data_IF_823512152248
#
_entry.id   IF_823512152248
#
_cell.length_a   1.000
_cell.length_b   1.000
_cell.length_c   1.000
_cell.angle_alpha   90.00
_cell.angle_beta   90.00
_cell.angle_gamma   90.00
#
_symmetry.space_group_name_H-M   'P 1'
#
loop_
_entity.id
_entity.type
_entity.pdbx_description
1 polymer ?
#
# COMPACT_ATOMS: atom_id res chain seq x y z
N UNK A 1 -15.53 36.81 10.51
CA UNK A 1 -14.86 35.53 9.12
C UNK A 1 -15.38 34.03 9.51
N UNK A 2 -16.55 33.42 9.39
CA UNK A 2 -17.12 32.61 9.75
C UNK A 2 -16.95 31.30 8.83
N UNK A 3 -15.65 31.29 7.35
CA UNK A 3 -15.68 30.36 6.86
C UNK A 3 -15.22 28.75 6.91
N UNK A 4 -14.77 28.54 8.24
CA UNK A 4 -13.86 27.22 8.33
C UNK A 4 -15.32 26.47 8.80
N UNK A 5 -16.48 26.53 9.27
CA UNK A 5 -16.81 25.60 9.40
C UNK A 5 -18.30 25.25 8.83
N UNK A 6 -18.37 26.18 7.98
CA UNK A 6 -19.56 25.76 6.43
C UNK A 6 -18.96 24.98 5.32
N UNK A 7 -17.43 24.87 5.34
CA UNK A 7 -16.97 23.59 4.28
C UNK A 7 -16.87 22.08 5.01
N UNK A 8 -16.53 22.63 6.69
CA UNK A 8 -16.58 21.12 6.88
C UNK A 8 -17.69 20.35 7.00
N UNK A 9 -18.89 21.21 7.54
CA UNK A 9 -20.53 20.84 7.23
C UNK A 9 -21.01 20.13 5.82
N UNK A 10 -20.41 21.00 5.09
CA UNK A 10 -20.99 20.12 3.66
C UNK A 10 -19.77 19.04 3.08
N UNK A 11 -18.83 19.16 3.78
CA UNK A 11 -17.77 18.10 3.53
C UNK A 11 -18.66 16.82 4.46
N UNK A 12 -18.83 16.86 5.18
CA UNK A 12 -19.29 15.53 5.88
C UNK A 12 -20.24 15.39 5.32
N UNK A 13 -21.73 16.45 4.85
CA UNK A 13 -22.67 15.77 4.20
C UNK A 13 -22.37 15.20 2.89
N UNK A 14 -21.36 15.33 1.75
CA UNK A 14 -20.67 14.74 1.05
C UNK A 14 -19.59 14.46 0.64
N UNK A 15 -19.29 13.89 1.89
CA UNK A 15 -18.01 12.99 2.08
C UNK A 15 -17.06 12.52 0.76
N UNK A 16 -17.99 11.97 -0.28
CA UNK A 16 -16.83 11.40 -1.81
C UNK A 16 -16.89 12.76 -2.79
N UNK A 17 -17.64 13.94 -2.92
CA UNK A 17 -17.46 14.81 -3.10
C UNK A 17 -15.93 15.51 -2.50
N UNK A 18 -16.47 15.74 -1.27
CA UNK A 18 -14.89 16.35 -0.61
C UNK A 18 -13.50 15.43 -1.56
N UNK A 19 -13.56 14.53 -0.93
CA UNK A 19 -12.42 13.83 -1.37
C UNK A 19 -11.91 13.52 -2.79
N UNK A 20 -13.07 13.23 -4.03
CA UNK A 20 -13.01 13.80 -4.89
C UNK A 20 -12.11 15.02 -5.37
N UNK A 21 -12.82 16.17 -5.05
CA UNK A 21 -12.14 17.70 -5.41
C UNK A 21 -10.87 17.47 -4.53
N UNK A 22 -10.43 17.23 -3.58
CA UNK A 22 -9.34 17.08 -2.94
C UNK A 22 -8.25 16.31 -3.18
N UNK A 23 -8.60 15.23 -4.18
CA UNK A 23 -7.87 14.57 -4.93
C UNK A 23 -7.67 14.78 -6.33
N UNK A 24 -8.51 15.88 -6.76
CA UNK A 24 -8.03 16.62 -8.20
C UNK A 24 -7.16 18.03 -8.22
N UNK A 25 -7.52 18.42 -6.83
CA UNK A 25 -6.76 19.71 -6.47
C UNK A 25 -5.29 18.98 -6.28
N UNK A 26 -5.00 18.42 -5.14
CA UNK A 26 -3.59 18.36 -5.05
C UNK A 26 -2.70 17.31 -6.28
N UNK A 27 -3.93 16.51 -7.03
CA UNK A 27 -3.30 15.97 -8.47
C UNK A 27 -2.78 17.49 -9.23
N UNK A 28 -3.38 18.10 -9.87
CA UNK A 28 -3.39 19.33 -10.11
C UNK A 28 -1.99 19.97 -9.93
N UNK A 29 -1.75 20.44 -8.53
CA UNK A 29 -0.67 21.26 -7.72
C UNK A 29 0.65 20.70 -8.01
N UNK A 30 0.35 18.95 -7.96
CA UNK A 30 1.74 17.94 -7.91
C UNK A 30 2.27 18.24 -8.57
N UNK A 31 1.55 17.79 -10.09
CA UNK A 31 1.22 18.01 -11.55
C UNK A 31 2.34 19.11 -12.01
N UNK A 32 1.60 20.08 -11.46
CA UNK A 32 2.25 21.61 -11.77
C UNK A 32 3.67 22.07 -11.22
N UNK A 33 3.63 21.78 -10.15
CA UNK A 33 5.05 22.01 -9.26
C UNK A 33 6.23 20.69 -9.74
N UNK A 34 5.65 20.17 -10.30
CA UNK A 34 6.46 18.79 -10.56
C UNK A 34 7.34 19.18 -11.98
N UNK A 35 5.84 20.05 -13.04
CA UNK A 35 6.51 20.46 -14.27
C UNK A 35 7.50 21.74 -14.01
N UNK A 36 6.78 23.13 -13.31
CA UNK A 36 7.83 24.17 -13.01
C UNK A 36 9.04 24.18 -12.28
N UNK A 37 9.45 22.48 -11.35
CA UNK A 37 10.78 22.67 -11.23
C UNK A 37 11.58 21.97 -11.97
N UNK A 38 10.83 21.36 -12.83
CA UNK A 38 11.45 20.45 -13.90
C UNK A 38 11.91 21.24 -15.34
N UNK A 39 10.82 22.35 -15.18
CA UNK A 39 11.61 23.39 -16.27
C UNK A 39 12.86 24.54 -15.78
N UNK A 40 13.17 24.53 -14.69
CA UNK A 40 13.96 25.33 -14.56
C UNK A 40 15.05 24.91 -13.51
N UNK A 41 14.95 23.30 -13.62
CA UNK A 41 16.38 22.76 -12.82
C UNK A 41 16.66 21.76 -13.94
N UNK A 42 18.16 21.57 -13.94
CA UNK A 42 18.43 20.10 -14.88
C UNK A 42 18.42 18.87 -14.03
N UNK A 43 17.98 18.03 -15.04
CA UNK A 43 17.93 16.67 -14.01
C UNK A 43 19.30 16.31 -13.32
N UNK A 44 19.18 15.85 -12.18
CA UNK A 44 21.00 15.46 -11.20
C UNK A 44 21.42 14.32 -12.13
N UNK A 45 20.74 13.18 -13.12
CA UNK A 45 21.11 12.34 -13.51
C UNK A 45 20.25 11.96 -15.01
N UNK A 46 21.12 12.52 -15.81
CA UNK A 46 20.43 12.39 -16.92
C UNK A 46 20.12 10.87 -18.21
N UNK A 47 21.10 9.88 -17.44
CA UNK A 47 21.96 8.87 -17.98
C UNK A 47 20.95 7.74 -17.07
N UNK A 48 20.10 8.08 -15.80
CA UNK A 48 19.28 6.80 -15.10
C UNK A 48 18.31 6.91 -15.68
N UNK A 49 17.53 7.66 -17.00
CA UNK A 49 15.97 7.25 -17.55
C UNK A 49 16.47 6.63 -19.08
N UNK A 50 16.93 5.74 -18.61
CA UNK A 50 17.10 4.79 -19.90
C UNK A 50 16.11 4.02 -20.53
N UNK A 51 15.40 4.57 -21.12
CA UNK A 51 14.06 4.56 -21.87
C UNK A 51 14.43 3.91 -23.26
N UNK A 52 13.86 2.97 -23.60
CA UNK A 52 14.08 2.20 -25.11
C UNK A 52 13.42 3.03 -26.02
N UNK A 53 12.57 3.83 -25.42
CA UNK A 53 11.54 4.26 -26.63
C UNK A 53 11.67 5.93 -25.98
N UNK A 54 12.21 7.31 -26.84
CA UNK A 54 11.84 8.51 -26.44
C UNK A 54 10.79 8.78 -25.75
N UNK A 55 10.38 9.55 -25.09
CA UNK A 55 9.02 10.54 -24.41
C UNK A 55 9.24 11.97 -24.55
N UNK A 56 8.38 12.54 -25.19
CA UNK A 56 8.36 13.92 -24.94
C UNK A 56 9.11 14.72 -24.15
N UNK A 57 9.00 16.01 -24.64
CA UNK A 57 9.93 16.54 -23.13
C UNK A 57 9.03 16.70 -21.62
N UNK A 58 7.72 17.42 -22.05
CA UNK A 58 7.04 17.32 -21.62
C UNK A 58 6.20 16.25 -20.04
N UNK A 59 6.71 14.71 -20.65
CA UNK A 59 6.06 13.53 -19.94
C UNK A 59 7.56 13.01 -19.09
N UNK A 60 8.57 13.78 -19.48
CA UNK A 60 9.82 12.99 -18.79
C UNK A 60 10.09 13.28 -17.22
N UNK A 61 9.38 14.34 -16.91
CA UNK A 61 9.38 14.48 -15.35
C UNK A 61 8.63 13.24 -15.05
N UNK A 62 7.53 12.83 -15.32
CA UNK A 62 6.73 11.79 -15.27
C UNK A 62 7.46 10.27 -15.01
N UNK A 63 8.37 10.17 -15.47
CA UNK A 63 8.73 9.15 -16.11
C UNK A 63 10.28 8.78 -15.34
N UNK A 64 10.34 8.76 -14.07
CA UNK A 64 11.75 8.32 -13.23
C UNK A 64 11.60 7.41 -12.01
N UNK A 65 12.45 6.82 -11.56
CA UNK A 65 12.60 5.30 -10.73
C UNK A 65 11.30 4.23 -11.33
N UNK A 66 11.14 3.65 -10.25
CA UNK A 66 10.13 2.54 -11.15
C UNK A 66 9.30 2.70 -12.14
N UNK A 67 8.86 3.97 -12.54
CA UNK A 67 8.24 4.38 -13.94
C UNK A 67 8.92 4.21 -14.93
N UNK A 68 10.20 4.38 -15.15
CA UNK A 68 11.48 3.89 -16.31
C UNK A 68 11.41 2.16 -16.38
N UNK A 69 10.66 1.17 -15.84
CA UNK A 69 10.85 -0.17 -15.52
C UNK A 69 9.22 -0.10 -16.06
N UNK A 70 8.49 0.59 -15.92
CA UNK A 70 6.89 0.15 -16.21
C UNK A 70 6.44 0.51 -17.51
N UNK A 71 6.99 1.27 -17.91
CA UNK A 71 7.62 1.78 -19.18
C UNK A 71 7.99 1.39 -20.37
N UNK A 72 9.39 0.81 -19.87
CA UNK A 72 9.80 -0.15 -20.56
C UNK A 72 9.33 -1.43 -20.91
N UNK A 73 8.86 -2.20 -19.96
CA UNK A 73 7.85 -3.12 -19.82
C UNK A 73 6.75 -3.28 -20.18
N UNK A 74 5.86 -2.24 -20.13
CA UNK A 74 4.64 -1.50 -21.14
C UNK A 74 5.36 -2.28 -22.55
N UNK A 75 6.19 -1.68 -23.13
CA UNK A 75 6.48 -1.31 -24.51
C UNK A 75 7.48 -2.91 -24.67
N UNK A 76 8.13 -2.91 -24.48
CA UNK A 76 9.02 -4.60 -24.45
C UNK A 76 8.47 -5.83 -24.16
N UNK A 77 7.89 -5.55 -22.99
CA UNK A 77 7.93 -6.70 -21.61
C UNK A 77 8.93 -6.97 -21.03
N UNK A 78 9.09 -8.36 -20.24
CA UNK A 78 10.30 -8.85 -19.80
C UNK A 78 11.52 -9.15 -20.44
N UNK A 79 12.09 -8.24 -21.38
CA UNK A 79 13.77 -8.89 -21.54
C UNK A 79 14.61 -9.03 -20.92
N UNK A 80 14.76 -8.56 -19.99
CA UNK A 80 15.60 -8.41 -18.31
C UNK A 80 15.15 -9.19 -17.34
N UNK A 81 16.01 -9.58 -16.64
CA UNK A 81 15.73 -10.46 -15.60
C UNK A 81 15.01 -9.01 -14.21
N UNK A 82 16.07 -8.28 -13.89
CA UNK A 82 15.70 -6.90 -13.48
C UNK A 82 14.38 -6.69 -13.29
N UNK A 83 13.56 -6.92 -14.49
CA UNK A 83 12.21 -6.18 -14.60
C UNK A 83 11.03 -7.24 -14.08
N UNK A 84 11.62 -8.51 -13.82
CA UNK A 84 10.75 -9.25 -12.86
C UNK A 84 10.20 -9.22 -11.40
N UNK A 85 11.18 -8.20 -11.19
CA UNK A 85 10.84 -7.38 -9.70
C UNK A 85 9.77 -6.81 -9.71
N UNK A 86 9.03 -6.32 -10.93
CA UNK A 86 7.78 -5.81 -11.04
C UNK A 86 6.80 -6.47 -11.64
N UNK A 87 5.67 -6.61 -11.12
CA UNK A 87 4.48 -7.59 -10.93
C UNK A 87 3.09 -6.98 -12.62
N UNK A 88 3.08 -7.75 -13.33
CA UNK A 88 2.26 -7.33 -14.66
C UNK A 88 1.44 -6.35 -15.13
N UNK A 89 0.95 -6.39 -13.98
CA UNK A 89 -0.69 -5.65 -13.87
C UNK A 89 -0.62 -3.71 -14.37
N UNK A 90 0.50 -2.87 -13.76
CA UNK A 90 0.61 -1.37 -14.13
C UNK A 90 1.00 -1.66 -15.57
N UNK A 91 1.72 -2.33 -15.85
CA UNK A 91 2.57 -2.27 -17.36
C UNK A 91 1.75 -2.95 -18.35
N UNK A 92 0.75 -3.67 -17.90
CA UNK A 92 -0.53 -4.29 -18.60
C UNK A 92 -1.55 -3.32 -19.06
N UNK A 93 -1.68 -2.82 -18.01
CA UNK A 93 -2.80 -1.72 -18.14
C UNK A 93 -2.10 -0.65 -19.10
N UNK A 94 -1.17 -0.06 -18.84
CA UNK A 94 -0.19 1.01 -19.47
C UNK A 94 -0.10 0.47 -21.22
N UNK A 95 0.16 -0.51 -21.36
CA UNK A 95 0.35 -1.14 -22.84
C UNK A 95 -1.45 -1.27 -23.44
N UNK A 96 -2.34 -1.80 -22.71
CA UNK A 96 -3.43 -1.83 -22.87
C UNK A 96 -4.06 -0.22 -23.25
N UNK A 97 -4.22 0.84 -22.21
CA UNK A 97 -4.14 1.90 -22.38
C UNK A 97 -4.33 2.55 -23.71
N UNK A 98 -2.57 2.52 -23.71
CA UNK A 98 -1.43 3.12 -24.69
C UNK A 98 -1.87 2.76 -26.05
N UNK A 99 -2.55 1.62 -26.39
CA UNK A 99 -3.22 0.70 -27.92
C UNK A 99 -4.51 1.53 -27.80
N UNK A 100 -5.53 2.04 -26.93
CA UNK A 100 -6.65 2.53 -26.67
C UNK A 100 -6.83 4.14 -27.21
N UNK A 101 -5.27 4.56 -26.66
CA UNK A 101 -5.08 6.07 -27.19
C UNK A 101 -4.30 6.08 -28.53
N UNK A 102 -3.66 5.54 -28.80
CA UNK A 102 -3.29 5.39 -30.26
C UNK A 102 -4.16 5.16 -31.39
N UNK A 103 -5.45 4.24 -30.74
CA UNK A 103 -6.70 3.92 -31.65
C UNK A 103 -6.70 5.18 -31.78
N UNK A 104 -7.94 5.86 -30.66
CA UNK A 104 -8.86 6.69 -30.60
C UNK A 104 -7.78 7.90 -31.25
N UNK A 105 -6.24 8.04 -31.56
CA UNK A 105 -5.89 9.09 -32.32
C UNK A 105 -5.87 8.40 -34.00
N UNK A 106 -6.74 7.51 -33.81
CA UNK A 106 -6.11 7.09 -35.65
C UNK A 106 -4.87 6.32 -36.14
N UNK A 107 -3.67 6.21 -34.87
CA UNK A 107 -2.51 6.05 -35.08
C UNK A 107 -2.03 4.51 -36.19
N UNK A 108 -1.07 4.79 -36.85
CA UNK A 108 -0.75 3.60 -37.44
C UNK A 108 0.47 2.75 -36.76
N UNK A 109 0.65 2.24 -36.28
CA UNK A 109 1.74 1.20 -35.80
C UNK A 109 1.39 0.71 -34.43
N UNK A 110 2.77 0.42 -33.26
CA UNK A 110 2.57 0.41 -31.85
C UNK A 110 2.16 1.24 -30.82
N UNK A 111 1.39 1.39 -30.10
CA UNK A 111 1.72 2.70 -29.01
C UNK A 111 3.22 2.99 -28.72
N UNK A 112 2.74 4.43 -28.83
CA UNK A 112 4.40 5.31 -28.66
C UNK A 112 4.48 5.22 -26.84
N UNK A 113 5.78 5.48 -26.52
CA UNK A 113 6.00 5.41 -24.98
C UNK A 113 4.90 6.77 -24.29
N UNK A 114 4.74 8.15 -25.24
CA UNK A 114 4.05 9.09 -24.60
C UNK A 114 2.54 8.59 -24.01
N UNK A 115 1.89 7.92 -24.92
CA UNK A 115 0.91 6.68 -24.94
C UNK A 115 0.60 6.26 -23.69
N UNK A 116 1.26 5.71 -23.44
CA UNK A 116 1.50 4.30 -22.63
C UNK A 116 2.03 4.67 -21.30
N UNK A 117 2.61 5.95 -21.57
CA UNK A 117 2.39 6.88 -20.03
C UNK A 117 1.34 7.47 -19.52
N UNK A 118 0.41 7.75 -20.52
CA UNK A 118 -0.37 9.16 -20.54
C UNK A 118 -1.59 7.89 -20.08
N UNK A 119 -1.74 6.69 -20.52
CA UNK A 119 -2.36 5.36 -20.02
C UNK A 119 -2.24 5.04 -18.61
N UNK A 120 -1.21 5.03 -18.01
CA UNK A 120 -0.57 4.56 -16.65
C UNK A 120 -1.15 5.75 -15.50
N UNK A 121 -0.53 7.57 -16.27
CA UNK A 121 -1.13 8.31 -15.08
C UNK A 121 -2.39 8.10 -15.15
N UNK A 122 -3.22 8.24 -15.62
CA UNK A 122 -5.19 8.57 -15.96
C UNK A 122 -5.26 7.08 -15.09
N UNK A 123 -4.67 6.08 -15.27
CA UNK A 123 -5.24 4.78 -14.70
C UNK A 123 -4.96 4.97 -13.18
N UNK A 124 -3.48 5.44 -12.93
CA UNK A 124 -3.45 5.84 -11.36
C UNK A 124 -4.08 6.79 -10.55
N UNK A 125 -4.54 7.89 -11.29
CA UNK A 125 -5.51 8.86 -10.65
C UNK A 125 -6.96 7.98 -10.57
N UNK A 126 -7.36 7.14 -11.13
CA UNK A 126 -8.30 6.53 -10.69
C UNK A 126 -8.34 6.00 -9.84
N UNK A 127 -7.12 5.15 -9.85
CA UNK A 127 -7.14 4.25 -8.71
C UNK A 127 -6.35 5.25 -7.41
N UNK A 128 -6.01 6.26 -7.52
CA UNK A 128 -5.86 6.74 -5.93
C UNK A 128 -7.23 7.55 -5.76
N UNK A 129 -8.13 7.91 -6.57
CA UNK A 129 -9.18 8.51 -5.94
C UNK A 129 -10.37 7.42 -5.37
N UNK A 130 -10.21 6.04 -6.14
CA UNK A 130 -11.08 5.13 -5.65
C UNK A 130 -10.06 4.92 -4.06
N UNK A 131 -8.88 4.67 -4.31
CA UNK A 131 -8.34 4.02 -3.02
C UNK A 131 -9.27 5.31 -1.66
N UNK A 132 -9.06 6.38 -1.94
CA UNK A 132 -9.41 7.68 -0.79
C UNK A 132 -10.53 7.04 -0.56
N UNK A 133 -11.68 7.33 -1.50
CA UNK A 133 -13.37 6.82 -1.44
C UNK A 133 -13.33 5.47 -0.57
N UNK A 134 -12.36 4.10 -0.66
CA UNK A 134 -12.87 3.09 0.01
C UNK A 134 -12.22 2.80 1.28
N UNK A 135 -11.19 3.39 1.35
CA UNK A 135 -10.31 4.02 2.42
C UNK A 135 -11.86 4.63 3.49
N UNK A 136 -12.22 5.60 2.90
CA UNK A 136 -13.58 6.36 4.03
C UNK A 136 -14.50 5.29 4.15
N UNK A 137 -14.92 4.47 3.36
CA UNK A 137 -15.82 4.08 3.34
C UNK A 137 -15.72 2.39 4.41
N UNK A 138 -14.48 1.93 4.35
CA UNK A 138 -13.55 0.89 5.02
C UNK A 138 -13.78 1.56 6.51
N UNK A 139 -13.08 2.69 6.65
CA UNK A 139 -13.37 3.51 8.19
C UNK A 139 -14.88 3.68 8.57
N UNK A 140 -15.76 3.90 7.66
CA UNK A 140 -17.13 4.06 8.11
C UNK A 140 -17.59 2.79 8.46
N UNK A 141 -17.45 1.83 8.30
CA UNK A 141 -17.70 0.18 8.25
C UNK A 141 -16.99 -0.19 9.76
N UNK A 142 -15.59 0.12 10.08
CA UNK A 142 -15.39 -0.23 11.47
C UNK A 142 -15.66 0.86 12.55
N UNK A 143 -15.54 2.48 12.26
CA UNK A 143 -15.74 3.22 13.14
C UNK A 143 -17.15 3.81 12.65
N UNK A 144 -18.61 3.17 13.18
CA UNK A 144 -20.00 3.51 12.60
C UNK A 144 -20.28 5.20 12.70
N UNK A 145 -20.04 5.40 14.16
CA UNK A 145 -20.51 6.27 14.88
C UNK A 145 -19.43 7.93 14.54
N UNK A 146 -18.62 7.65 13.82
CA UNK A 146 -17.44 8.53 13.97
C UNK A 146 -17.15 8.84 12.21
N UNK A 147 -18.16 9.95 11.71
CA UNK A 147 -18.20 10.39 10.20
C UNK A 147 -16.97 11.56 9.77
N UNK A 148 -16.73 11.96 11.37
CA UNK A 148 -15.33 13.03 10.50
C UNK A 148 -14.12 12.42 11.07
N UNK A 149 -14.05 11.29 11.74
CA UNK A 149 -12.37 10.93 11.63
C UNK A 149 -12.49 9.72 10.05
N UNK A 150 -13.46 9.67 9.51
CA UNK A 150 -13.62 8.46 8.47
C UNK A 150 -13.36 9.95 7.28
N UNK A 151 -13.61 10.85 7.56
CA UNK A 151 -13.57 12.03 6.29
C UNK A 151 -12.14 12.40 6.92
N UNK A 152 -11.52 12.78 7.77
CA UNK A 152 -9.96 13.25 8.12
C UNK A 152 -9.11 12.02 7.94
N UNK A 153 -9.57 10.46 8.10
CA UNK A 153 -8.53 9.28 7.82
C UNK A 153 -8.58 9.49 6.42
N UNK A 154 -9.66 9.95 5.27
CA UNK A 154 -9.21 10.43 3.75
C UNK A 154 -8.56 11.28 3.24
N UNK A 155 -8.49 12.34 3.52
CA UNK A 155 -7.91 13.59 3.77
C UNK A 155 -6.76 13.84 4.41
N UNK A 156 -6.25 12.85 5.17
CA UNK A 156 -4.68 12.90 5.26
C UNK A 156 -4.35 11.70 4.48
N UNK A 157 -4.74 10.60 3.94
CA UNK A 157 -3.92 9.90 3.35
C UNK A 157 -3.90 10.54 1.84
N UNK A 158 -4.52 11.56 1.56
CA UNK A 158 -4.33 11.81 -0.05
C UNK A 158 -2.91 13.13 0.43
N UNK A 159 -2.72 13.88 2.05
CA UNK A 159 -1.59 14.06 1.79
C UNK A 159 -0.01 13.41 2.38
N UNK A 160 -0.22 12.11 1.87
CA UNK A 160 0.64 11.18 1.90
C UNK A 160 2.08 11.70 1.78
N UNK A 161 3.32 11.46 1.99
CA UNK A 161 4.21 11.93 2.25
C UNK A 161 5.26 12.00 0.56
N UNK A 162 4.81 11.01 0.18
CA UNK A 162 5.47 10.17 -1.15
C UNK A 162 4.61 10.86 -1.81
N UNK A 163 4.56 11.94 -2.21
CA UNK A 163 2.97 12.58 -2.72
C UNK A 163 3.12 12.69 -4.21
N UNK A 164 4.15 12.47 -4.93
CA UNK A 164 4.24 12.09 -6.47
C UNK A 164 4.03 10.84 -7.04
N UNK A 165 4.28 9.80 -5.97
CA UNK A 165 3.94 8.25 -6.37
C UNK A 165 2.34 8.19 -6.41
N UNK A 166 1.65 9.17 -4.97
CA UNK A 166 0.22 9.25 -5.04
C UNK A 166 -0.35 9.72 -6.26
N UNK A 167 -0.03 10.63 -6.51
CA UNK A 167 -0.93 12.10 -7.54
C UNK A 167 -0.47 12.07 -8.56
N UNK A 168 0.84 11.94 -9.34
CA UNK A 168 1.34 12.98 -10.42
C UNK A 168 1.91 11.26 -11.27
N UNK A 169 2.86 10.30 -10.98
CA UNK A 169 3.14 9.28 -11.90
C UNK A 169 2.57 8.03 -11.93
N UNK A 170 2.97 7.19 -13.41
CA UNK A 170 2.18 6.02 -13.18
C UNK A 170 2.95 5.33 -12.33
N UNK A 171 2.15 4.67 -11.05
CA UNK A 171 2.77 3.72 -9.88
C UNK A 171 1.93 2.78 -9.74
N UNK A 172 2.34 2.19 -9.16
CA UNK A 172 1.62 1.01 -7.92
C UNK A 172 1.25 1.00 -7.16
N UNK A 173 1.18 1.74 -5.99
CA UNK A 173 1.11 2.11 -4.49
C UNK A 173 -0.50 2.51 -4.91
N UNK A 174 -1.17 3.43 -5.56
CA UNK A 174 -1.95 3.98 -5.75
C UNK A 174 -3.10 2.48 -5.56
N UNK A 175 -3.18 1.90 -6.66
CA UNK A 175 -3.21 0.87 -6.90
C UNK A 175 -3.26 -0.27 -5.99
N UNK A 176 -1.90 -0.65 -5.07
CA UNK A 176 -1.98 -1.14 -3.92
C UNK A 176 -2.77 -0.67 -2.52
N UNK A 177 -3.05 0.29 -2.80
CA UNK A 177 -4.25 0.96 -1.68
C UNK A 177 -5.90 0.55 -1.69
N UNK A 178 -5.77 0.99 -3.55
CA UNK A 178 -7.24 0.25 -3.56
C UNK A 178 -7.52 -1.11 -3.27
N UNK A 179 -6.96 -1.95 -4.37
CA UNK A 179 -7.04 -3.23 -3.70
C UNK A 179 -6.69 -3.78 -2.12
N UNK A 180 -5.91 -3.16 -1.84
CA UNK A 180 -5.59 -3.33 -0.44
C UNK A 180 -6.80 -3.21 0.63
N UNK A 181 -7.58 -1.78 0.66
CA UNK A 181 -8.57 -1.37 1.05
C UNK A 181 -10.04 -2.30 0.90
N UNK A 182 -10.05 -2.38 -0.35
CA UNK A 182 -11.06 -2.71 -1.09
C UNK A 182 -11.72 -4.46 -0.61
N UNK A 183 -10.27 -5.02 -0.94
CA UNK A 183 -11.04 -6.40 -0.02
C UNK A 183 -10.58 -6.31 1.67
N UNK A 184 -10.24 -5.43 2.31
CA UNK A 184 -10.32 -5.37 3.60
C UNK A 184 -11.92 -5.07 3.89
N UNK A 185 -12.42 -4.15 2.82
CA UNK A 185 -13.45 -3.52 3.16
C UNK A 185 -14.93 -4.94 2.93
N UNK A 186 -14.67 -6.03 1.58
CA UNK A 186 -15.44 -6.37 1.17
C UNK A 186 -15.28 -7.83 2.07
N UNK A 187 -14.04 -7.90 2.89
CA UNK A 187 -14.05 -9.01 4.20
C UNK A 187 -14.57 -8.67 5.26
N UNK A 188 -14.96 -7.17 5.47
CA UNK A 188 -15.43 -6.86 6.98
C UNK A 188 -17.19 -6.74 6.27
N UNK A 189 -17.37 -7.16 4.88
CA UNK A 189 -18.73 -6.93 4.76
C UNK A 189 -19.43 -8.78 4.58
N UNK A 190 -18.40 -9.36 4.77
CA UNK A 190 -18.63 -11.06 4.94
C UNK A 190 -18.51 -11.46 3.67
N UNK A 191 -17.86 -10.56 2.52
CA UNK A 191 -17.76 -11.60 1.37
C UNK A 191 -16.22 -11.87 0.78
N UNK A 192 -15.93 -12.58 1.39
CA UNK A 192 -15.09 -13.74 1.70
C UNK A 192 -13.92 -13.74 0.30
N UNK A 193 -14.92 -14.50 -0.98
CA UNK A 193 -14.35 -14.59 -2.18
C UNK A 193 -14.20 -13.59 -3.34
N UNK A 194 -15.32 -12.99 -2.78
CA UNK A 194 -14.93 -11.29 -3.44
C UNK A 194 -13.54 -10.55 -2.70
N UNK A 195 -13.20 -10.56 -1.53
CA UNK A 195 -12.40 -9.93 -0.78
C UNK A 195 -10.87 -10.97 -1.29
N UNK A 196 -10.98 -12.23 -1.58
CA UNK A 196 -9.75 -13.08 -2.49
C UNK A 196 -10.00 -12.21 -3.84
N UNK A 197 -10.84 -12.11 -4.69
CA UNK A 197 -10.24 -11.58 -5.77
C UNK A 197 -10.04 -9.91 -5.84
N UNK A 198 -10.52 -9.48 -4.83
CA UNK A 198 -10.10 -8.08 -5.31
C UNK A 198 -8.54 -8.10 -4.39
N UNK A 199 -7.91 -8.92 -3.81
CA UNK A 199 -6.68 -9.43 -3.28
C UNK A 199 -5.93 -9.48 -4.87
N UNK A 200 -6.36 -10.60 -4.88
CA UNK A 200 -5.87 -10.93 -6.69
C UNK A 200 -5.23 -10.25 -7.40
N UNK A 201 -6.08 -9.27 -7.76
CA UNK A 201 -6.08 -8.11 -8.78
C UNK A 201 -5.08 -7.17 -7.73
N UNK A 202 -4.79 -7.19 -6.73
CA UNK A 202 -4.23 -6.43 -6.25
C UNK A 202 -2.85 -7.18 -6.38
N UNK A 203 -2.86 -8.10 -6.35
CA UNK A 203 -1.61 -9.37 -6.73
C UNK A 203 -0.95 -9.05 -7.62
N UNK A 204 -2.19 -8.41 -8.88
CA UNK A 204 -1.05 -8.28 -10.26
C UNK A 204 -0.01 -6.92 -10.07
N UNK A 205 -0.38 -6.32 -8.94
CA UNK A 205 0.02 -4.85 -9.42
C UNK A 205 1.72 -5.18 -8.00
N UNK A 206 1.07 -5.46 -7.16
CA UNK A 206 2.46 -5.70 -5.60
C UNK A 206 1.99 -7.10 -5.20
N UNK A 207 2.76 -8.01 -5.00
CA UNK A 207 2.93 -9.43 -4.60
C UNK A 207 2.73 -9.10 -3.10
N UNK A 208 2.07 -7.89 -2.45
CA UNK A 208 0.88 -7.28 -1.22
C UNK A 208 0.04 -8.77 -1.07
N UNK A 209 -0.91 -8.49 -1.61
CA UNK A 209 -2.29 -9.58 -1.78
C UNK A 209 -2.11 -11.20 -1.44
N UNK A 210 -0.81 -11.61 -1.68
CA UNK A 210 -0.62 -12.98 -1.34
C UNK A 210 -0.37 -12.77 0.66
N UNK A 211 0.18 -11.66 0.77
CA UNK A 211 0.39 -11.42 2.53
C UNK A 211 -1.22 -11.20 3.17
N UNK A 212 -2.10 -10.54 2.70
CA UNK A 212 -3.33 -9.96 2.65
C UNK A 212 -4.04 -11.22 2.98
N UNK A 213 -4.60 -12.42 1.81
CA UNK A 213 -5.42 -13.34 2.19
C UNK A 213 -4.38 -14.58 3.10
N UNK A 214 -3.61 -14.68 3.05
CA UNK A 214 -2.74 -15.82 4.00
C UNK A 214 -2.83 -14.90 5.54
N UNK A 215 -2.73 -13.51 5.66
CA UNK A 215 -3.17 -13.40 7.47
C UNK A 215 -4.43 -12.70 7.37
N UNK A 216 -5.77 -12.39 6.49
CA UNK A 216 -6.94 -12.24 6.93
C UNK A 216 -7.99 -13.36 6.73
N UNK A 217 -7.67 -14.27 5.96
CA UNK A 217 -8.46 -15.92 5.92
C UNK A 217 -7.89 -16.68 6.80
N UNK A 218 -6.79 -16.97 7.13
CA UNK A 218 -5.53 -17.39 8.30
C UNK A 218 -6.51 -16.93 9.36
N UNK A 219 -6.37 -15.59 10.07
CA UNK A 219 -7.59 -15.06 10.65
C UNK A 219 -8.37 -15.72 11.27
N UNK A 220 -9.61 -15.32 10.38
CA UNK A 220 -11.15 -15.92 10.09
C UNK A 220 -11.79 -17.21 10.20
N UNK A 221 -10.94 -17.95 9.48
CA UNK A 221 -11.03 -19.62 9.03
C UNK A 221 -10.38 -20.35 10.23
N UNK A 222 -9.19 -19.95 10.65
CA UNK A 222 -8.26 -20.88 11.42
C UNK A 222 -8.17 -20.33 12.74
N UNK A 223 -7.60 -18.91 12.63
CA UNK A 223 -7.53 -18.57 13.91
C UNK A 223 -8.95 -18.74 14.70
N UNK A 224 -9.87 -17.81 14.27
CA UNK A 224 -11.18 -16.75 14.97
C UNK A 224 -12.13 -18.20 14.80
N UNK A 225 -12.39 -19.19 13.68
CA UNK A 225 -13.32 -19.67 13.79
C UNK A 225 -13.66 -20.81 14.91
N UNK A 226 -12.02 -21.52 15.36
CA UNK A 226 -11.50 -22.53 16.02
C UNK A 226 -11.67 -22.43 17.30
N UNK A 227 -11.65 -20.64 17.87
CA UNK A 227 -11.86 -20.46 19.23
C UNK A 227 -13.25 -19.73 19.66
N UNK A 228 -14.04 -20.38 20.17
CA UNK A 228 -15.26 -19.96 20.89
C UNK A 228 -14.97 -20.04 22.37
N UNK A 229 -13.82 -20.12 23.27
CA UNK A 229 -13.57 -20.85 24.34
C UNK A 229 -14.03 -22.03 24.69
N UNK A 230 -14.43 -23.02 24.07
CA UNK A 230 -14.95 -24.11 24.40
C UNK A 230 -13.74 -25.20 23.14
N UNK A 231 -13.62 -26.71 24.07
CA UNK A 231 -13.00 -27.57 23.21
C UNK A 231 -13.85 -28.18 22.12
N UNK A 232 -15.26 -28.37 22.34
CA UNK A 232 -15.59 -29.43 21.80
C UNK A 232 -15.93 -28.37 20.39
N UNK A 233 -16.22 -29.36 19.40
CA UNK A 233 -16.05 -28.91 17.92
C UNK A 233 -14.68 -28.30 17.00
N UNK A 234 -13.97 -28.15 17.93
CA UNK A 234 -12.52 -27.36 17.77
C UNK A 234 -11.85 -28.30 16.10
N UNK A 235 -11.73 -29.42 16.67
CA UNK A 235 -11.20 -30.25 15.28
C UNK A 235 -12.26 -29.76 13.74
N UNK A 236 -13.62 -30.09 14.34
CA UNK A 236 -14.64 -29.95 13.45
C UNK A 236 -14.60 -29.18 12.22
N UNK A 237 -13.96 -27.90 13.72
CA UNK A 237 -14.28 -26.41 12.73
C UNK A 237 -13.26 -26.32 12.28
N UNK A 238 -11.63 -26.70 12.34
CA UNK A 238 -10.32 -26.72 11.98
C UNK A 238 -10.67 -27.66 10.81
N UNK A 239 -10.82 -28.78 10.63
CA UNK A 239 -11.44 -29.46 9.31
C UNK A 239 -12.36 -28.73 8.14
N UNK A 240 -13.03 -28.39 8.70
CA UNK A 240 -13.88 -27.29 7.82
C UNK A 240 -13.11 -25.83 7.44
N UNK A 241 -12.62 -25.58 8.44
CA UNK A 241 -12.18 -24.11 7.62
C UNK A 241 -10.75 -23.98 7.06
N UNK A 242 -10.04 -25.07 7.20
CA UNK A 242 -8.31 -25.40 6.59
C UNK A 242 -8.59 -25.03 4.65
N UNK A 243 -9.52 -25.58 4.24
CA UNK A 243 -9.67 -25.74 3.35
C UNK A 243 -10.34 -24.52 2.47
N UNK A 244 -10.95 -23.71 3.22
CA UNK A 244 -11.56 -22.56 2.72
C UNK A 244 -10.54 -21.40 2.40
N UNK A 245 -9.76 -21.22 3.96
CA UNK A 245 -8.66 -20.92 4.05
C UNK A 245 -7.71 -21.14 3.14
N UNK A 246 -7.17 -22.21 2.50
CA UNK A 246 -6.08 -22.67 1.70
C UNK A 246 -6.63 -22.21 0.23
N UNK A 247 -8.24 -22.41 -0.42
CA UNK A 247 -8.67 -22.06 -1.35
C UNK A 247 -8.92 -20.63 -1.55
N UNK A 248 -9.39 -20.08 -0.72
CA UNK A 248 -9.01 -18.04 -0.56
C UNK A 248 -8.05 -17.40 -0.92
N UNK A 249 -6.88 -17.77 0.40
CA UNK A 249 -5.52 -17.54 0.34
C UNK A 249 -4.83 -18.47 -1.26
N UNK A 250 -4.68 -19.31 -1.95
CA UNK A 250 -4.45 -19.37 -3.06
C UNK A 250 -4.90 -18.36 -3.55
N UNK A 251 -6.09 -18.46 -4.30
CA UNK A 251 -6.99 -17.54 -5.19
C UNK A 251 -6.38 -16.26 -4.81
N UNK A 252 -6.03 -15.56 -3.71
CA UNK A 252 -5.47 -14.49 -3.57
C UNK A 252 -3.90 -14.33 -4.46
N UNK A 253 -3.49 -15.36 -4.04
CA UNK A 253 -1.69 -15.89 -4.69
C UNK A 253 -1.76 -16.01 -5.98
N UNK A 254 -2.80 -16.19 -6.39
CA UNK A 254 -2.89 -17.07 -7.83
C UNK A 254 -1.65 -16.04 -9.37
N UNK A 255 -2.16 -14.86 -8.94
CA UNK A 255 -1.47 -14.48 -9.97
C UNK A 255 -0.04 -14.11 -10.08
N UNK A 256 0.40 -14.19 -8.84
CA UNK A 256 1.61 -13.84 -8.15
C UNK A 256 2.47 -15.61 -8.50
N UNK A 257 1.94 -16.25 -8.39
CA UNK A 257 2.15 -17.82 -8.79
C UNK A 257 2.38 -17.93 -10.34
N UNK A 258 1.57 -17.09 -10.94
CA UNK A 258 1.52 -17.67 -12.21
C UNK A 258 2.33 -16.62 -13.10
N UNK A 259 2.70 -15.72 -12.63
CA UNK A 259 3.72 -14.49 -12.81
C UNK A 259 5.02 -15.22 -12.33
N UNK A 260 5.23 -15.99 -11.36
CA UNK A 260 6.90 -16.80 -11.27
C UNK A 260 6.79 -17.58 -12.40
N UNK A 261 5.78 -18.31 -12.48
CA UNK A 261 6.15 -19.41 -13.84
C UNK A 261 6.20 -19.25 -14.76
N UNK A 262 5.39 -17.36 -15.41
CA UNK A 262 6.31 -17.12 -16.27
C UNK A 262 7.04 -16.89 -16.55
N UNK A 263 7.67 -16.01 -15.26
CA UNK A 263 9.52 -15.60 -15.23
C UNK A 263 10.40 -16.85 -15.66
N UNK A 264 10.11 -18.03 -15.12
CA UNK A 264 10.66 -19.59 -14.90
C UNK A 264 10.78 -19.68 -16.45
N UNK A 265 9.87 -19.72 -17.21
CA UNK A 265 9.89 -20.01 -18.79
C UNK A 265 10.02 -19.25 -19.47
N UNK A 266 10.44 -18.06 -18.81
CA UNK A 266 11.46 -17.11 -19.78
C UNK A 266 13.40 -17.37 -19.54
N UNK A 267 13.47 -17.36 -18.56
CA UNK A 267 15.08 -17.73 -18.18
C UNK A 267 15.55 -18.78 -17.44
N UNK A 268 14.84 -19.58 -17.32
CA UNK A 268 15.29 -21.11 -16.97
C UNK A 268 14.85 -22.18 -17.74
N UNK A 269 14.79 -21.60 -19.34
CA UNK A 269 14.43 -23.10 -20.39
C UNK A 269 15.67 -23.38 -21.27
N UNK A 270 16.85 -22.66 -20.80
CA UNK A 270 18.60 -22.75 -21.18
C UNK A 270 19.39 -23.74 -20.25
N UNK A 271 19.78 -25.02 -20.38
CA UNK A 271 20.76 -26.06 -19.31
C UNK A 271 22.05 -24.87 -19.37
N UNK A 272 22.64 -24.10 -20.50
CA UNK A 272 24.01 -23.52 -20.31
C UNK A 272 24.00 -22.42 -19.49
N UNK A 273 22.85 -21.54 -19.58
CA UNK A 273 22.88 -20.20 -18.65
C UNK A 273 21.70 -19.96 -17.53
N UNK A 274 21.12 -21.48 -16.92
CA UNK A 274 20.51 -21.52 -15.58
C UNK A 274 21.24 -20.55 -14.38
N UNK A 275 19.95 -19.98 -14.13
CA UNK A 275 20.34 -18.79 -13.17
C UNK A 275 20.12 -19.42 -11.80
N UNK A 276 21.22 -19.10 -10.44
CA UNK A 276 20.98 -19.42 -9.42
C UNK A 276 19.48 -20.08 -8.93
N UNK A 277 18.76 -19.31 -9.05
CA UNK A 277 17.53 -19.17 -8.43
C UNK A 277 16.48 -20.39 -9.39
N UNK A 278 16.76 -20.45 -10.88
CA UNK A 278 16.30 -21.55 -11.15
C UNK A 278 16.23 -23.00 -10.72
N UNK A 279 17.35 -23.68 -10.01
CA UNK A 279 17.57 -24.65 -9.44
C UNK A 279 17.59 -24.71 -7.96
N UNK A 280 17.82 -23.41 -7.26
CA UNK A 280 18.09 -23.13 -5.75
C UNK A 280 16.22 -23.16 -5.13
N UNK A 281 16.54 -23.34 -3.89
CA UNK A 281 14.37 -23.29 -3.16
C UNK A 281 13.81 -23.86 -4.09
N UNK A 282 12.66 -22.88 -4.45
CA UNK A 282 10.88 -22.79 -4.60
C UNK A 282 11.05 -22.50 -6.15
N UNK A 283 12.24 -21.87 -6.34
CA UNK A 283 12.32 -21.92 -8.13
C UNK A 283 11.71 -20.52 -7.90
N UNK A 284 11.15 -19.25 -7.18
CA UNK A 284 10.47 -18.35 -7.22
C UNK A 284 11.68 -17.33 -7.37
N UNK A 285 11.81 -16.39 -8.91
CA UNK A 285 12.87 -15.43 -9.29
C UNK A 285 11.94 -14.19 -8.25
N UNK A 286 11.22 -13.62 -7.65
CA UNK A 286 10.99 -12.65 -7.66
C UNK A 286 11.45 -12.30 -5.63
N UNK A 287 12.12 -13.65 -4.59
CA UNK A 287 12.91 -13.27 -3.84
C UNK A 287 14.36 -12.94 -3.91
N UNK A 288 15.03 -13.73 -5.31
CA UNK A 288 15.90 -14.05 -5.40
C UNK A 288 16.57 -12.15 -6.26
N UNK A 289 15.84 -12.09 -7.26
CA UNK A 289 16.19 -10.77 -7.80
C UNK A 289 15.87 -9.67 -6.89
N UNK A 290 15.53 -9.21 -5.92
CA UNK A 290 15.32 -8.18 -4.78
C UNK A 290 16.82 -8.25 -3.93
N UNK A 291 17.02 -9.21 -3.73
CA UNK A 291 18.44 -9.43 -3.22
C UNK A 291 19.65 -8.90 -4.12
N UNK A 292 19.67 -9.95 -5.34
CA UNK A 292 20.67 -9.62 -6.56
C UNK A 292 20.55 -8.23 -6.89
N UNK A 293 19.71 -7.50 -7.14
CA UNK A 293 19.77 -6.15 -7.79
C UNK A 293 19.64 -5.27 -7.07
N UNK A 294 19.31 -5.24 -5.83
CA UNK A 294 18.43 -4.61 -5.02
C UNK A 294 18.71 -4.38 -3.22
N UNK A 295 19.55 -5.40 -3.52
CA UNK A 295 19.98 -5.43 -1.68
C UNK A 295 19.18 -5.68 -0.64
N UNK A 296 18.21 -6.30 -1.41
CA UNK A 296 17.01 -6.69 0.15
C UNK A 296 17.23 -7.61 0.69
N UNK A 297 17.50 -7.95 1.85
CA UNK A 297 17.75 -8.92 3.17
C UNK A 297 17.39 -8.13 4.38
N UNK A 298 17.59 -9.02 5.02
CA UNK A 298 17.37 -9.34 6.62
C UNK A 298 18.98 -7.81 7.06
N UNK A 299 18.35 -6.79 7.98
CA UNK A 299 19.81 -5.91 8.57
C UNK A 299 21.07 -5.70 7.14
N UNK A 300 20.62 -6.02 6.03
CA UNK A 300 21.59 -5.76 4.60
C UNK A 300 21.81 -4.56 4.94
N UNK A 301 20.81 -3.79 5.41
CA UNK A 301 20.52 -1.75 4.89
C UNK A 301 20.89 -0.97 6.23
N UNK A 302 21.13 -1.81 7.32
CA UNK A 302 21.72 -1.24 8.72
C UNK A 302 23.43 -0.88 8.04
N UNK A 303 23.47 0.34 7.44
CA UNK A 303 24.87 0.63 7.66
C UNK A 303 24.94 2.33 7.77
N UNK A 304 26.06 2.42 8.81
CA UNK A 304 26.14 4.36 9.00
C UNK A 304 25.96 4.90 8.15
N UNK A 305 26.61 4.69 6.75
CA UNK A 305 26.02 5.20 5.51
C UNK A 305 24.58 5.64 5.15
N UNK A 306 23.75 4.91 5.41
CA UNK A 306 22.07 4.82 5.35
C UNK A 306 21.36 5.57 6.91
N UNK A 307 21.91 6.25 7.43
CA UNK A 307 21.67 6.94 8.39
C UNK A 307 20.75 8.13 8.12
N UNK A 308 21.15 8.74 6.94
CA UNK A 308 20.25 9.77 5.98
C UNK A 308 18.66 8.86 5.67
N UNK A 309 18.78 8.28 5.04
CA UNK A 309 17.76 7.30 4.73
C UNK A 309 16.58 6.92 5.97
N UNK A 310 17.14 6.44 6.91
CA UNK A 310 16.45 6.42 8.63
C UNK A 310 15.98 7.37 8.71
N UNK A 311 16.54 8.72 8.74
CA UNK A 311 16.01 10.20 9.34
C UNK A 311 14.71 10.70 8.33
N UNK A 312 15.12 10.38 7.34
CA UNK A 312 14.08 10.47 6.17
C UNK A 312 12.82 9.03 6.57
N UNK A 313 13.05 8.33 6.63
CA UNK A 313 11.92 7.44 7.75
C UNK A 313 11.27 7.45 8.30
N UNK A 314 12.27 8.37 9.27
CA UNK A 314 11.62 8.00 11.07
C UNK A 314 10.10 8.99 11.19
N UNK A 315 9.61 9.64 10.53
CA UNK A 315 8.15 10.41 10.92
C UNK A 315 7.10 9.62 10.33
N UNK A 316 7.61 8.42 9.47
CA UNK A 316 6.39 7.47 8.97
C UNK A 316 6.69 6.02 9.71
N UNK A 317 7.98 5.95 10.42
CA UNK A 317 8.32 4.50 10.93
C UNK A 317 7.51 5.16 12.41
N UNK A 318 8.26 6.01 13.23
CA UNK A 318 7.33 6.66 14.63
C UNK A 318 5.78 6.65 14.52
N UNK A 319 4.95 7.20 13.63
CA UNK A 319 3.82 7.24 13.79
C UNK A 319 3.59 5.52 13.69
N UNK A 320 3.90 4.75 12.70
CA UNK A 320 3.53 3.20 12.51
C UNK A 320 3.82 2.68 13.71
N UNK A 321 4.73 2.63 14.38
CA UNK A 321 5.06 2.09 15.64
C UNK A 321 4.17 2.91 16.92
N UNK A 322 4.03 4.08 16.74
CA UNK A 322 3.08 4.89 17.46
C UNK A 322 1.75 3.72 17.81
N UNK A 323 1.50 3.75 16.47
CA UNK A 323 -0.06 2.89 16.45
C UNK A 323 -0.05 1.69 17.13
N UNK A 324 0.87 0.60 16.40
CA UNK A 324 0.72 0.07 17.30
C UNK A 324 0.89 -0.50 18.23
N UNK A 325 2.12 0.46 19.34
CA UNK A 325 2.50 0.49 20.45
C UNK A 325 1.02 0.35 21.49
N UNK A 326 0.31 2.05 21.10
CA UNK A 326 -1.00 2.33 21.69
C UNK A 326 -2.08 1.34 21.59
N UNK A 327 -2.36 0.77 20.49
CA UNK A 327 -3.09 -0.24 19.94
C UNK A 327 -2.85 -1.29 21.10
N UNK A 328 -1.63 -1.81 21.33
CA UNK A 328 -1.24 -2.90 22.07
C UNK A 328 -0.97 -2.98 23.35
N UNK A 329 -0.56 -1.60 24.03
CA UNK A 329 -0.48 -1.35 25.33
C UNK A 329 -2.07 -1.62 25.97
N UNK A 330 -3.21 -0.57 25.35
CA UNK A 330 -4.51 -0.57 26.22
C UNK A 330 -4.94 -1.98 25.84
N UNK A 331 -4.90 -3.04 24.81
CA UNK A 331 -5.60 -4.07 24.61
C UNK A 331 -4.82 -5.20 24.51
N UNK A 332 -3.11 -5.22 25.18
CA UNK A 332 -2.53 -6.19 25.54
C UNK A 332 -3.42 -7.86 25.56
N UNK A 333 -3.61 -8.15 26.99
CA UNK A 333 -4.89 -9.43 27.21
C UNK A 333 -5.50 -9.63 26.12
N UNK A 334 -6.31 -8.52 25.79
CA UNK A 334 -7.00 -9.17 24.73
C UNK A 334 -6.89 -9.30 23.66
N UNK A 335 -5.97 -8.97 22.78
CA UNK A 335 -5.16 -9.32 22.16
C UNK A 335 -4.81 -10.69 22.29
N UNK A 336 -3.68 -10.68 23.36
CA UNK A 336 -3.18 -12.45 23.58
C UNK A 336 -4.09 -13.52 23.01
N UNK A 337 -5.04 -13.28 23.79
CA UNK A 337 -6.39 -14.05 23.83
C UNK A 337 -7.04 -14.63 22.59
N UNK A 338 -7.31 -13.38 21.99
CA UNK A 338 -7.46 -13.80 20.51
C UNK A 338 -6.39 -13.95 19.32
N UNK A 339 -5.37 -13.83 19.76
CA UNK A 339 -4.28 -14.35 18.78
C UNK A 339 -3.80 -15.63 19.19
N UNK A 340 -3.57 -15.54 20.04
CA UNK A 340 -2.49 -17.27 20.78
C UNK A 340 -3.97 -17.77 21.41
N UNK A 341 -4.85 -18.55 20.16
CA UNK A 341 -6.21 -19.17 20.91
C UNK A 341 -5.35 -20.52 21.66
N UNK A 342 -4.16 -20.97 21.94
CA UNK A 342 -3.35 -22.40 22.16
C UNK A 342 -2.64 -21.83 23.32
N UNK A 343 -2.82 -20.44 24.07
CA UNK A 343 -1.98 -20.06 25.18
C UNK A 343 -2.28 -20.24 26.28
N UNK A 344 -2.41 -21.34 27.15
CA UNK A 344 -3.02 -21.16 28.50
C UNK A 344 -3.49 -19.84 29.21
N UNK A 345 -4.55 -19.89 29.32
CA UNK A 345 -5.10 -18.42 30.27
C UNK A 345 -4.70 -18.39 31.29
N UNK A 346 -4.08 -18.69 32.09
CA UNK A 346 -3.49 -18.75 33.42
C UNK A 346 -1.64 -17.76 33.05
N UNK A 347 -1.58 -17.67 31.61
CA UNK A 347 -0.75 -17.03 31.39
C UNK A 347 -1.01 -15.80 30.55
N UNK A 348 -2.33 -15.42 30.48
CA UNK A 348 -2.45 -13.77 29.67
C UNK A 348 -2.81 -12.97 31.13
N UNK A 349 -2.26 -11.68 30.55
CA UNK A 349 -2.76 -10.75 31.47
C UNK A 349 -3.86 -10.36 32.15
N UNK A 350 -4.26 -10.17 33.14
CA UNK A 350 -5.82 -9.70 33.87
C UNK A 350 -6.19 -8.27 32.73
N UNK A 351 -7.39 -8.59 32.33
CA UNK A 351 -7.71 -6.99 31.95
C UNK A 351 -8.09 -5.97 32.59
N UNK A 352 -7.07 -5.17 32.42
CA UNK A 352 -7.22 -3.66 33.22
C UNK A 352 -8.68 -3.11 32.65
N UNK A 353 -9.55 -2.15 33.66
CA UNK A 353 -10.89 -1.51 33.88
C UNK A 353 -10.98 -0.94 32.54
N UNK A 354 -11.97 -0.78 31.54
CA UNK A 354 -11.71 -0.12 30.30
C UNK A 354 -12.16 0.85 30.55
N UNK A 355 -11.29 1.81 30.48
CA UNK A 355 -12.23 3.68 30.28
C UNK A 355 -12.01 3.52 28.50
N UNK A 356 -13.26 3.78 28.11
CA UNK A 356 -12.98 4.08 26.64
C UNK A 356 -13.04 5.57 26.60
N UNK A 357 -12.03 6.09 25.72
CA UNK A 357 -11.85 7.24 25.48
C UNK A 357 -12.30 7.54 24.18
N UNK A 358 -13.71 8.56 24.24
CA UNK A 358 -14.35 9.20 22.30
C UNK A 358 -13.27 9.46 22.28
N UNK A 359 -12.22 10.02 22.37
CA UNK A 359 -11.39 10.61 21.09
C UNK A 359 -9.87 9.87 20.18
N UNK A 360 -10.26 8.51 21.16
CA UNK A 360 -9.26 7.82 20.41
C UNK A 360 -9.43 6.25 20.24
N UNK A 361 -10.48 6.40 18.62
CA UNK A 361 -11.22 5.44 18.61
C UNK A 361 -10.51 4.01 18.20
N UNK A 362 -9.32 4.58 17.66
CA UNK A 362 -7.96 2.91 17.56
C UNK A 362 -7.91 2.53 18.20
N UNK A 363 -6.68 3.43 19.15
CA UNK A 363 -6.22 2.80 20.69
C UNK A 363 -7.21 2.43 21.58
N UNK A 364 -8.02 3.53 22.12
CA UNK A 364 -9.05 2.31 22.41
C UNK A 364 -10.09 1.95 22.30
N UNK A 365 -10.61 1.30 21.69
CA UNK A 365 -12.07 1.01 20.92
C UNK A 365 -12.83 0.85 21.62
N UNK A 366 -14.22 1.27 21.66
CA UNK A 366 -15.31 1.05 23.16
C UNK A 366 -16.20 -0.20 23.10
N UNK A 367 -15.83 -1.08 22.23
CA UNK A 367 -16.26 -2.67 22.59
C UNK A 367 -15.27 -3.89 22.30
N UNK A 368 -15.49 -4.85 23.12
CA UNK A 368 -14.86 -6.13 22.98
C UNK A 368 -15.10 -6.38 20.99
N UNK A 369 -15.75 -6.49 20.91
CA UNK A 369 -16.27 -6.83 18.96
C UNK A 369 -15.37 -5.62 18.44
N UNK A 370 -15.23 -4.04 18.56
CA UNK A 370 -14.87 -3.53 17.80
C UNK A 370 -13.19 -3.50 17.91
N UNK A 371 -12.32 -4.12 19.18
CA UNK A 371 -10.70 -4.06 19.16
C UNK A 371 -10.73 -5.87 18.58
N UNK A 372 -11.43 -6.60 18.66
CA UNK A 372 -11.54 -7.66 17.72
C UNK A 372 -11.61 -8.00 16.34
N UNK A 373 -12.04 -6.70 15.62
CA UNK A 373 -12.55 -6.06 14.27
C UNK A 373 -10.96 -5.74 14.10
N UNK A 374 -10.42 -4.83 14.88
CA UNK A 374 -8.82 -4.43 14.66
C UNK A 374 -7.79 -5.14 14.72
N UNK A 375 -7.93 -6.31 15.58
CA UNK A 375 -6.30 -7.36 15.94
C UNK A 375 -5.81 -7.47 14.13
N UNK A 376 -6.22 -8.10 13.28
CA UNK A 376 -5.89 -8.37 12.24
C UNK A 376 -5.14 -7.68 10.90
N UNK A 377 -6.32 -6.61 11.56
CA UNK A 377 -5.60 -5.25 10.94
C UNK A 377 -3.79 -4.20 11.51
N UNK A 378 -4.32 -4.70 12.89
CA UNK A 378 -2.95 -3.86 13.59
C UNK A 378 -2.02 -4.87 13.35
N UNK A 379 -2.10 -6.58 13.67
CA UNK A 379 -1.03 -7.57 13.40
C UNK A 379 -0.47 -7.29 12.03
N UNK A 380 -0.94 -6.94 10.91
CA UNK A 380 -0.53 -7.44 9.87
C UNK A 380 0.01 -5.50 9.57
N UNK A 381 -0.20 -4.46 9.81
CA UNK A 381 0.34 -3.74 9.89
C UNK A 381 1.94 -3.36 10.68
N UNK A 382 2.27 -3.73 12.13
CA UNK A 382 3.13 -4.44 12.29
C UNK A 382 4.21 -5.33 12.03
N UNK A 383 3.85 -6.13 11.39
CA UNK A 383 4.34 -6.83 10.25
C UNK A 383 5.53 -6.09 9.75
N UNK A 384 4.27 -5.43 8.60
CA UNK A 384 4.71 -4.94 7.81
C UNK A 384 5.94 -3.55 7.80
N UNK A 385 5.39 -2.95 9.05
CA UNK A 385 6.22 -1.93 9.40
C UNK A 385 7.36 -2.52 9.77
N UNK A 386 7.87 -3.83 10.63
CA UNK A 386 8.84 -4.23 11.12
C UNK A 386 9.84 -4.86 10.18
N UNK A 387 9.15 -5.56 8.79
CA UNK A 387 9.34 -5.89 7.79
C UNK A 387 10.28 -4.45 7.02
N UNK A 388 9.66 -3.63 6.38
CA UNK A 388 9.77 -2.49 6.45
C UNK A 388 10.85 -1.91 7.29
N UNK A 389 11.04 -2.31 7.82
CA UNK A 389 12.41 -1.15 9.20
C UNK A 389 13.57 -2.35 9.13
N UNK A 390 13.43 -3.71 8.57
CA UNK A 390 14.75 -4.48 8.76
C UNK A 390 15.38 -4.82 7.63
N UNK A 391 14.28 -5.43 6.80
CA UNK A 391 14.60 -5.99 5.19
C UNK A 391 14.52 -5.43 4.20
N UNK A 392 14.14 -4.22 4.10
CA UNK A 392 14.09 -3.18 2.64
C UNK A 392 15.01 -1.64 2.85
N UNK A 393 14.90 -1.44 2.12
CA UNK A 393 15.36 -0.44 1.90
C UNK A 393 14.31 0.53 2.60
N UNK A 394 14.42 1.34 3.83
CA UNK A 394 13.55 2.32 5.07
C UNK A 394 13.03 3.43 4.63
N UNK A 395 14.01 4.12 3.91
CA UNK A 395 12.91 4.82 3.06
C UNK A 395 11.39 4.73 1.97
N UNK A 396 11.53 3.66 1.72
CA UNK A 396 10.71 3.05 0.74
C UNK A 396 9.00 3.62 1.28
N UNK A 397 9.18 3.52 2.70
CA UNK A 397 8.00 3.43 3.70
C UNK A 397 6.99 4.86 3.55
N UNK A 398 8.21 6.23 2.58
CA UNK A 398 7.00 7.22 2.92
C UNK A 398 6.06 6.83 1.62
N UNK A 399 6.19 6.03 0.52
CA UNK A 399 5.84 6.06 -0.72
C UNK A 399 4.31 4.79 0.27
N UNK A 400 5.47 3.54 0.53
CA UNK A 400 4.26 2.29 0.56
C UNK A 400 3.37 2.51 2.06
N UNK A 401 3.43 3.49 2.77
CA UNK A 401 2.79 4.19 3.61
C UNK A 401 0.69 4.23 3.22
N UNK A 402 0.80 4.47 2.34
CA UNK A 402 -0.31 4.75 1.34
C UNK A 402 -1.36 3.71 1.48
N UNK A 403 -0.53 2.49 1.42
CA UNK A 403 -1.17 1.05 1.66
C UNK A 403 -1.88 -0.01 2.45
N UNK A 404 -1.81 1.20 4.41
CA UNK A 404 -1.76 0.65 5.49
C UNK A 404 -3.01 1.44 5.28
N UNK A 405 -4.02 1.03 6.05
CA UNK A 405 -4.97 2.13 6.72
C UNK A 405 -5.21 2.31 8.13
N UNK A 406 -4.08 1.83 8.71
CA UNK A 406 -3.78 2.06 10.61
C UNK A 406 -2.78 2.91 10.65
N UNK A 407 -1.87 3.36 9.75
CA UNK A 407 -1.17 4.92 9.73
C UNK A 407 -2.36 5.87 9.94
N UNK A 408 -2.98 5.69 9.04
CA UNK A 408 -4.02 7.08 8.53
C UNK A 408 -5.07 7.14 9.46
N UNK A 409 -5.73 6.38 10.01
CA UNK A 409 -6.67 5.92 11.31
C UNK A 409 -5.53 6.90 12.69
N UNK A 410 -4.36 6.28 12.74
CA UNK A 410 -3.65 6.79 13.81
C UNK A 410 -3.61 8.22 13.84
N UNK A 411 -3.01 9.00 12.66
CA UNK A 411 -2.89 10.18 12.36
C UNK A 411 -4.44 11.04 12.23
N UNK A 412 -5.54 10.23 11.93
CA UNK A 412 -6.68 11.03 12.17
C UNK A 412 -7.21 10.79 13.72
N UNK A 413 -6.60 9.93 14.36
CA UNK A 413 -6.66 10.01 16.17
C UNK A 413 -6.17 11.48 16.19
N UNK A 414 -4.90 11.79 16.42
CA UNK A 414 -4.46 12.49 16.66
C UNK A 414 -4.88 13.52 16.23
N UNK A 415 -5.11 14.04 14.65
CA UNK A 415 -5.86 15.52 14.39
C UNK A 415 -7.47 15.24 14.96
N UNK A 416 -7.91 14.57 15.29
CA UNK A 416 -9.64 14.92 16.06
C UNK A 416 -9.27 15.12 17.53
N UNK A 417 -8.57 14.18 18.08
CA UNK A 417 -8.28 14.47 19.52
C UNK A 417 -7.58 16.12 19.66
N UNK A 418 -6.96 16.61 18.73
CA UNK A 418 -6.66 18.05 19.31
C UNK A 418 -4.94 17.69 19.30
N UNK A 419 -4.45 16.70 19.31
CA UNK A 419 -2.98 16.54 19.59
C UNK A 419 -2.11 17.26 18.66
N UNK A 420 -0.91 17.83 19.87
CA UNK A 420 -0.48 19.03 19.23
C UNK A 420 0.30 18.20 18.01
N UNK A 421 1.06 16.66 18.35
CA UNK A 421 1.43 15.76 16.90
C UNK A 421 0.67 15.54 15.79
N UNK A 422 -0.89 15.90 15.90
CA UNK A 422 -1.40 15.29 14.99
C UNK A 422 -0.90 16.24 13.79
N UNK A 423 -1.10 17.91 14.66
CA UNK A 423 -0.82 18.91 13.72
C UNK A 423 0.44 18.96 13.21
N UNK A 424 1.33 18.36 13.74
CA UNK A 424 2.70 17.96 13.28
C UNK A 424 3.36 17.25 12.28
N UNK A 425 2.35 16.39 12.17
CA UNK A 425 2.30 15.49 11.37
C UNK A 425 1.53 16.13 9.83
N UNK A 426 0.12 16.74 10.34
CA UNK A 426 0.16 17.51 9.02
C UNK A 426 0.71 18.15 8.27
N UNK A 427 1.74 19.42 9.41
CA UNK A 427 2.69 20.13 8.73
C UNK A 427 3.69 19.12 8.03
N UNK A 428 4.05 18.27 8.37
CA UNK A 428 4.86 17.38 7.97
C UNK A 428 4.92 16.98 6.81
N UNK A 429 3.29 16.34 6.22
CA UNK A 429 3.13 15.85 4.74
C UNK A 429 2.39 17.42 3.87
N UNK A 430 2.20 18.14 4.31
CA UNK A 430 2.72 19.39 3.59
C UNK A 430 3.72 19.93 3.38
N UNK A 431 4.73 19.63 4.19
CA UNK A 431 6.35 20.54 3.81
C UNK A 431 6.90 19.23 3.14
N UNK A 432 6.95 18.03 3.43
CA UNK A 432 7.28 17.28 3.12
C UNK A 432 7.16 16.31 1.63
N UNK A 433 5.64 16.50 1.52
CA UNK A 433 5.17 16.22 -0.07
C UNK A 433 5.50 17.00 -0.86
N UNK A 434 5.64 18.35 -0.65
CA UNK A 434 6.36 19.35 -1.60
C UNK A 434 7.93 19.59 -1.80
N UNK A 435 7.86 18.79 -0.82
CA UNK A 435 9.83 18.87 -1.11
C UNK A 435 10.06 17.45 -1.68
N UNK A 436 9.34 16.32 -1.72
CA UNK A 436 9.57 15.20 -2.21
C UNK A 436 9.12 15.85 -3.53
N UNK A 437 8.14 16.09 -4.08
CA UNK A 437 7.84 16.82 -5.61
C UNK A 437 8.68 17.42 -6.13
N UNK A 438 9.68 18.09 -5.65
CA UNK A 438 10.76 19.29 -5.68
C UNK A 438 12.09 17.81 -6.06
N UNK A 439 12.84 17.11 -5.02
CA UNK A 439 13.31 16.28 -5.14
C UNK A 439 13.12 15.15 -7.23
N UNK A 440 11.42 14.54 -6.99
CA UNK A 440 11.25 13.60 -7.92
C UNK A 440 11.50 14.83 -9.20
N UNK A 441 11.33 15.81 -9.56
CA UNK A 441 11.51 16.53 -10.37
C UNK A 441 13.07 16.34 -11.16
N UNK A 442 13.68 16.66 -10.23
CA UNK A 442 15.02 16.95 -10.31
C UNK A 442 15.56 15.14 -10.34
N UNK A 443 15.52 13.88 -10.29
CA UNK A 443 16.33 13.07 -10.16
C UNK A 443 16.39 12.60 -8.80
N UNK A 444 16.18 13.67 -7.88
CA UNK A 444 16.94 12.96 -6.44
C UNK A 444 15.75 11.78 -5.75
N UNK A 445 16.54 11.16 -5.00
CA UNK A 445 15.58 9.92 -4.03
C UNK A 445 14.64 11.11 -3.25
N UNK A 446 13.16 11.15 -3.89
CA UNK A 446 12.13 11.90 -2.96
C UNK A 446 11.98 10.59 -1.51
N UNK A 447 12.49 9.10 -1.36
CA UNK A 447 11.48 8.37 -0.98
C UNK A 447 12.44 7.22 -1.25
#
# INVERSE_FOLDING_TARGET
MSLPCRWRDEALAHPTRAIVLASLTLRCLTSFLLLLVFSLNPSFDASAATLSHPVSPYLQPFVRWDTVYFVNIALEGYTQEQRAAFMPGLPGLMRAGGEGIRWLRGGKGAASGDDVVLAGMTATAAAAIAAAVVLHRLTVRLFPRRSAFALTTALLFLLAPGRPTLHAVPYTEPFAALFTFLGMLLFYKNRDATAAVAWALGTTMRAQGVVLGLGFFGWKWVLRRTWDGTSSGRLQRLATGIPVFAALSLLSSLPFLAFQRYVYTLFCSEPSSLRPWCTEGLGFSYGWIQSEYWDVGLFRYWTLLQLPNFLLAAPVLALSLAASYSFYRSNLAFTLRSTLPFLPLSLAPSAPPRHANPSEPLSNPSSPSATLALIPLIHLHTLLTLLLLTTAHVQIVLRVCVTNPVVWWYAAELVCSGSRWGRRWVVYCVVWGTVATGLWAVFLPPA
#
